data_IF_612064225789
#
_entry.id   IF_612064225789
#
_cell.length_a   1.000
_cell.length_b   1.000
_cell.length_c   1.000
_cell.angle_alpha   90.00
_cell.angle_beta   90.00
_cell.angle_gamma   90.00
#
_symmetry.space_group_name_H-M   'P 1'
#
loop_
_entity.id
_entity.type
_entity.pdbx_description
1 polymer ?
#
# COMPACT_ATOMS: atom_id res chain seq x y z
N UNK A 1 -59.65 25.79 38.18
CA UNK A 1 -58.61 25.94 37.86
C UNK A 1 -57.86 24.76 37.00
N UNK A 2 -57.84 25.50 35.54
CA UNK A 2 -57.99 24.04 34.52
C UNK A 2 -56.92 24.46 33.29
N UNK A 3 -55.48 24.24 34.12
CA UNK A 3 -54.65 24.61 32.83
C UNK A 3 -54.80 23.34 31.56
N UNK A 4 -54.29 24.01 30.53
CA UNK A 4 -54.10 22.96 29.21
C UNK A 4 -52.87 22.09 29.08
N UNK A 5 -52.77 21.21 28.74
CA UNK A 5 -51.76 20.22 28.73
C UNK A 5 -51.04 20.52 27.36
N UNK A 6 -49.87 21.15 27.37
CA UNK A 6 -48.26 21.07 26.74
C UNK A 6 -48.05 20.28 25.99
N UNK A 7 -48.53 19.11 24.93
CA UNK A 7 -47.64 18.18 24.09
C UNK A 7 -46.22 18.99 23.40
N UNK A 8 -45.35 18.17 23.99
CA UNK A 8 -43.86 18.73 23.64
C UNK A 8 -43.61 17.56 22.31
N UNK A 9 -43.62 18.58 21.23
CA UNK A 9 -43.70 17.89 20.10
C UNK A 9 -42.17 17.04 19.47
N UNK A 10 -42.39 16.02 19.01
CA UNK A 10 -40.96 14.67 18.96
C UNK A 10 -40.04 15.11 18.61
N UNK A 11 -38.79 14.92 19.17
CA UNK A 11 -37.04 14.88 18.49
C UNK A 11 -37.34 13.53 17.52
N UNK A 12 -36.33 14.13 16.91
CA UNK A 12 -35.67 13.53 15.56
C UNK A 12 -35.30 11.92 15.61
N UNK A 13 -35.46 10.95 15.64
CA UNK A 13 -35.97 9.24 15.66
C UNK A 13 -33.99 9.22 15.30
N UNK A 14 -34.26 7.68 16.54
CA UNK A 14 -32.98 7.63 17.00
C UNK A 14 -32.11 6.77 15.93
N UNK A 15 -31.07 7.20 15.01
CA UNK A 15 -30.66 6.68 14.66
C UNK A 15 -29.19 5.49 14.99
N UNK A 16 -29.75 4.18 15.82
CA UNK A 16 -29.79 3.22 16.26
C UNK A 16 -28.42 2.81 15.41
N UNK A 17 -27.19 2.31 16.43
CA UNK A 17 -25.90 2.47 16.23
C UNK A 17 -25.56 1.44 15.36
N UNK A 18 -24.11 0.87 14.63
CA UNK A 18 -23.53 0.22 14.34
C UNK A 18 -22.20 -0.07 15.21
N UNK A 19 -22.44 -1.27 15.95
CA UNK A 19 -20.87 -1.64 16.89
C UNK A 19 -19.94 -1.40 16.79
N UNK A 20 -19.65 -0.78 17.92
CA UNK A 20 -18.53 -0.46 18.09
C UNK A 20 -17.73 -0.95 19.24
N UNK A 21 -17.79 -2.93 18.60
CA UNK A 21 -17.14 -3.89 19.01
C UNK A 21 -15.50 -3.34 19.65
N UNK A 22 -14.73 -3.90 20.33
CA UNK A 22 -13.35 -3.85 20.88
C UNK A 22 -13.07 -5.23 19.67
N UNK A 23 -13.84 -5.55 19.29
CA UNK A 23 -13.12 -6.71 17.84
C UNK A 23 -14.02 -6.63 16.77
N UNK A 24 -14.44 -5.22 16.55
CA UNK A 24 -14.76 -4.89 14.71
C UNK A 24 -13.55 -5.12 14.00
N UNK A 25 -13.24 -6.23 13.44
CA UNK A 25 -12.31 -6.57 12.86
C UNK A 25 -11.85 -5.79 11.24
N UNK A 26 -10.64 -4.97 11.71
CA UNK A 26 -10.59 -4.10 11.24
C UNK A 26 -10.25 -3.96 9.48
N UNK A 27 -9.84 -5.02 8.77
CA UNK A 27 -10.11 -5.31 7.47
C UNK A 27 -11.34 -6.01 6.96
N UNK A 28 -12.65 -5.73 7.53
CA UNK A 28 -13.65 -6.49 7.38
C UNK A 28 -14.62 -4.89 6.30
N UNK A 29 -13.92 -3.87 7.06
CA UNK A 29 -14.27 -2.75 6.30
C UNK A 29 -14.15 -2.26 4.67
N UNK A 30 -14.51 -3.20 4.11
CA UNK A 30 -14.30 -3.94 2.29
C UNK A 30 -14.53 -1.76 1.80
N UNK A 31 -14.17 -1.01 2.29
CA UNK A 31 -14.80 0.37 2.20
C UNK A 31 -14.05 1.77 2.17
N UNK A 32 -12.64 1.31 1.61
CA UNK A 32 -11.78 2.44 1.22
C UNK A 32 -12.53 3.68 0.74
N UNK A 33 -12.02 5.02 0.85
CA UNK A 33 -12.92 5.81 0.35
C UNK A 33 -13.40 5.87 -1.04
N UNK A 34 -12.53 5.05 -1.81
CA UNK A 34 -12.62 4.81 -3.21
C UNK A 34 -13.20 3.50 -3.49
N UNK A 35 -13.50 2.76 -2.78
CA UNK A 35 -14.21 1.11 -3.08
C UNK A 35 -15.23 0.49 -2.18
N UNK A 36 -15.87 1.41 -1.56
CA UNK A 36 -17.21 0.88 -0.62
C UNK A 36 -18.40 2.03 0.16
N UNK A 37 -18.44 3.30 -0.39
CA UNK A 37 -19.14 3.69 -0.56
C UNK A 37 -20.08 3.26 -1.74
N UNK A 38 -21.53 2.66 -1.42
CA UNK A 38 -22.00 2.91 -2.88
C UNK A 38 -22.96 3.50 -3.03
N UNK A 39 -22.86 4.70 -2.10
CA UNK A 39 -23.19 5.79 -1.90
C UNK A 39 -22.03 6.79 -2.01
N UNK A 40 -21.04 6.81 -3.03
CA UNK A 40 -19.88 7.50 -2.82
C UNK A 40 -20.78 9.07 -2.82
N UNK A 41 -19.65 9.77 -2.44
CA UNK A 41 -19.85 11.28 -2.02
C UNK A 41 -20.47 12.05 -2.90
N UNK A 42 -21.47 12.65 -2.40
CA UNK A 42 -22.96 13.08 -3.40
C UNK A 42 -21.10 14.09 -4.57
N UNK A 43 -21.60 13.73 -5.55
CA UNK A 43 -20.37 14.70 -6.56
C UNK A 43 -20.96 16.27 -6.37
N UNK A 44 -20.21 16.95 -6.30
CA UNK A 44 -21.05 18.33 -6.25
C UNK A 44 -21.85 19.03 -7.46
N UNK A 45 -22.49 19.20 -7.02
CA UNK A 45 -23.90 19.36 -8.17
C UNK A 45 -23.45 20.87 -8.45
N UNK A 46 -23.59 21.44 -9.89
CA UNK A 46 -23.26 21.90 -11.00
C UNK A 46 -24.21 23.41 -11.30
N UNK A 47 -23.82 24.26 -10.04
CA UNK A 47 -23.99 25.62 -10.26
C UNK A 47 -23.07 26.42 -10.96
N UNK A 48 -22.49 26.43 -12.74
CA UNK A 48 -21.45 26.82 -13.11
C UNK A 48 -21.89 28.06 -13.14
N UNK A 49 -22.41 29.15 -12.08
CA UNK A 49 -22.42 30.30 -12.34
C UNK A 49 -21.38 31.22 -11.78
N UNK A 50 -20.31 30.46 -11.47
CA UNK A 50 -19.55 31.30 -10.43
C UNK A 50 -18.06 29.48 -10.69
N UNK A 51 -17.66 29.62 -11.94
CA UNK A 51 -16.84 28.48 -12.52
C UNK A 51 -15.62 28.35 -11.34
N UNK A 52 -15.17 29.63 -10.95
CA UNK A 52 -13.22 29.42 -10.31
C UNK A 52 -13.88 28.70 -8.80
N UNK A 53 -15.17 29.11 -8.20
CA UNK A 53 -15.23 28.98 -6.87
C UNK A 53 -15.40 27.23 -7.30
N UNK A 54 -16.59 26.78 -8.23
CA UNK A 54 -16.29 25.30 -7.97
C UNK A 54 -15.83 24.48 -8.57
N UNK A 55 -14.70 25.10 -9.34
CA UNK A 55 -13.31 24.05 -9.81
C UNK A 55 -12.46 24.04 -8.44
N UNK A 56 -12.36 25.14 -7.00
CA UNK A 56 -11.91 25.18 -6.11
C UNK A 56 -12.69 23.84 -4.89
N UNK A 57 -13.49 23.84 -5.13
CA UNK A 57 -14.71 23.05 -4.83
C UNK A 57 -14.15 21.59 -5.11
N UNK A 58 -14.30 21.28 -6.08
CA UNK A 58 -13.93 20.05 -6.48
C UNK A 58 -12.71 20.03 -6.33
N UNK A 59 -11.56 20.58 -6.58
CA UNK A 59 -10.57 20.04 -5.83
C UNK A 59 -10.48 19.83 -4.76
N UNK A 60 -10.58 20.42 -3.63
CA UNK A 60 -11.16 20.43 -2.54
C UNK A 60 -11.58 18.74 -2.12
N UNK A 61 -12.63 18.55 -2.94
CA UNK A 61 -13.34 16.75 -2.77
C UNK A 61 -12.60 16.36 -2.87
N UNK A 62 -12.12 16.49 -4.63
CA UNK A 62 -10.68 15.33 -4.49
C UNK A 62 -9.49 15.29 -3.90
N UNK A 63 -8.92 16.29 -2.97
CA UNK A 63 -8.05 16.45 -2.45
C UNK A 63 -8.06 15.62 -0.69
N UNK A 64 -9.32 15.91 -0.41
CA UNK A 64 -9.59 15.27 0.92
C UNK A 64 -10.20 13.73 0.81
N UNK A 65 -10.58 13.04 -0.78
CA UNK A 65 -10.90 11.76 -0.90
C UNK A 65 -9.70 10.91 -1.29
N UNK A 66 -8.41 11.56 -1.82
CA UNK A 66 -7.13 11.17 -1.50
C UNK A 66 -6.59 10.91 -0.05
N UNK A 67 -6.38 11.92 0.28
CA UNK A 67 -6.03 12.34 2.25
C UNK A 67 -6.68 11.32 2.94
N UNK A 68 -7.72 11.08 2.73
CA UNK A 68 -8.63 9.69 3.65
C UNK A 68 -7.84 8.71 3.01
N UNK A 69 -7.70 8.34 1.65
CA UNK A 69 -7.40 6.97 1.62
C UNK A 69 -6.00 6.70 1.94
N UNK A 70 -5.12 7.88 1.82
CA UNK A 70 -4.02 7.48 2.94
C UNK A 70 -4.13 7.46 4.43
N UNK A 71 -4.59 7.61 4.84
CA UNK A 71 -5.55 7.75 6.25
C UNK A 71 -5.74 6.31 6.33
N UNK A 72 -6.57 5.67 5.27
CA UNK A 72 -6.94 4.18 5.49
C UNK A 72 -5.74 3.67 5.42
N UNK A 73 -4.60 3.24 4.31
CA UNK A 73 -4.18 2.39 4.46
C UNK A 73 -2.91 2.67 5.71
N UNK A 74 -2.85 3.88 6.23
CA UNK A 74 -2.14 4.10 7.17
C UNK A 74 -2.95 3.31 9.12
N UNK A 75 -3.70 3.61 8.79
CA UNK A 75 -4.78 3.84 10.38
C UNK A 75 -4.33 2.26 10.83
N UNK A 76 -3.83 1.04 10.17
CA UNK A 76 -3.96 -0.12 10.92
C UNK A 76 -2.34 -0.43 11.15
N UNK A 77 -1.33 0.52 10.54
CA UNK A 77 -0.14 0.21 10.49
C UNK A 77 0.79 -0.35 12.04
N UNK A 78 0.06 0.21 13.10
CA UNK A 78 0.90 -0.52 14.37
C UNK A 78 0.55 -1.53 14.84
N UNK A 79 -0.77 -1.84 14.77
CA UNK A 79 -0.80 -3.13 15.49
C UNK A 79 -0.39 -4.35 14.28
N UNK A 80 -0.47 -4.15 12.97
CA UNK A 80 0.30 -4.93 12.36
C UNK A 80 1.90 -5.07 12.28
N UNK A 81 1.98 -3.64 12.62
CA UNK A 81 3.54 -3.59 13.15
C UNK A 81 4.40 -4.40 14.23
N UNK A 82 3.15 -4.20 15.31
CA UNK A 82 3.52 -5.30 16.53
C UNK A 82 3.12 -6.45 16.25
N UNK A 83 2.28 -7.16 16.00
CA UNK A 83 2.05 -8.48 15.52
C UNK A 83 3.28 -8.58 14.66
N UNK A 84 3.88 -8.39 13.83
CA UNK A 84 4.81 -8.64 12.74
C UNK A 84 6.03 -9.29 14.02
N UNK A 85 6.43 -8.20 14.83
CA UNK A 85 7.12 -7.66 15.57
C UNK A 85 7.05 -9.57 16.29
N UNK A 86 6.20 -9.25 17.24
CA UNK A 86 5.99 -10.65 17.70
C UNK A 86 6.23 -11.68 17.38
N UNK A 87 5.59 -12.11 16.04
CA UNK A 87 5.84 -13.19 15.53
C UNK A 87 7.33 -13.18 15.14
N UNK A 88 8.44 -12.18 14.86
CA UNK A 88 9.48 -12.60 14.49
C UNK A 88 10.24 -13.11 15.76
N UNK A 89 10.39 -12.23 17.17
CA UNK A 89 10.91 -12.18 18.70
C UNK A 89 10.68 -14.54 18.23
N UNK A 90 8.75 -14.11 18.54
CA UNK A 90 8.87 -16.00 18.57
C UNK A 90 9.47 -17.06 18.02
N UNK A 91 9.43 -16.80 16.79
CA UNK A 91 10.20 -17.23 15.96
C UNK A 91 11.43 -17.59 15.66
N UNK A 92 12.48 -16.61 16.63
CA UNK A 92 13.84 -16.32 16.83
C UNK A 92 14.11 -16.98 17.89
N UNK A 93 12.91 -16.77 19.35
CA UNK A 93 13.23 -17.55 20.63
C UNK A 93 12.93 -18.93 20.16
N UNK A 94 11.77 -19.41 19.72
CA UNK A 94 11.92 -20.55 19.38
C UNK A 94 12.86 -21.45 18.78
N UNK A 95 13.42 -20.77 18.07
CA UNK A 95 14.80 -20.96 17.25
C UNK A 95 15.96 -21.51 18.12
N UNK A 96 16.05 -20.42 19.49
CA UNK A 96 16.95 -20.40 19.91
C UNK A 96 17.30 -21.61 20.73
N UNK A 97 15.75 -21.55 21.14
CA UNK A 97 15.35 -22.13 22.89
C UNK A 97 15.55 -23.74 21.88
N UNK A 98 14.92 -23.90 20.76
CA UNK A 98 15.08 -25.56 19.89
C UNK A 98 15.73 -25.96 19.73
N UNK A 99 17.02 -25.02 19.26
CA UNK A 99 18.71 -25.25 19.30
C UNK A 99 19.27 -25.88 20.60
N UNK A 100 19.74 -24.60 21.81
CA UNK A 100 20.12 -24.99 22.37
C UNK A 100 19.63 -26.06 23.39
N UNK A 101 18.40 -26.35 23.81
CA UNK A 101 17.57 -27.37 25.02
C UNK A 101 18.59 -28.57 24.62
N UNK A 102 18.58 -29.13 23.47
CA UNK A 102 19.02 -30.31 23.02
C UNK A 102 20.55 -30.72 23.47
N UNK A 103 20.92 -29.26 23.31
CA UNK A 103 22.77 -29.23 23.37
C UNK A 103 23.16 -29.30 24.83
N UNK A 104 22.06 -28.46 25.85
CA UNK A 104 22.14 -28.23 27.29
C UNK A 104 21.78 -29.93 27.98
N UNK A 105 21.26 -30.87 26.91
CA UNK A 105 20.44 -32.05 27.83
C UNK A 105 21.72 -32.89 27.15
N UNK A 106 22.27 -32.37 26.01
CA UNK A 106 23.65 -33.80 25.76
C UNK A 106 24.84 -32.76 26.58
N UNK A 107 24.93 -32.02 26.93
CA UNK A 107 26.24 -31.56 28.49
C UNK A 107 25.87 -31.75 29.73
N UNK A 108 24.95 -32.77 29.97
CA UNK A 108 24.33 -32.87 30.92
C UNK A 108 24.56 -31.96 32.28
N UNK A 109 24.73 -30.64 31.80
CA UNK A 109 24.35 -29.41 32.68
C UNK A 109 22.71 -29.57 33.27
N UNK A 110 21.65 -29.79 32.75
CA UNK A 110 20.63 -30.07 33.14
C UNK A 110 19.62 -30.88 31.62
N UNK A 111 18.50 -32.25 32.96
CA UNK A 111 18.49 -33.39 32.43
C UNK A 111 16.82 -33.16 32.10
N UNK A 112 16.36 -34.14 30.85
CA UNK A 112 15.04 -34.13 30.76
C UNK A 112 14.45 -32.78 29.92
N UNK A 113 14.97 -31.65 28.77
CA UNK A 113 14.71 -30.81 28.97
C UNK A 113 14.69 -30.91 27.01
N UNK A 114 15.38 -31.99 26.40
CA UNK A 114 15.66 -32.19 24.95
C UNK A 114 13.72 -32.01 24.53
N UNK A 115 12.80 -32.82 24.93
CA UNK A 115 11.24 -32.34 24.46
C UNK A 115 10.87 -30.93 24.44
N UNK A 116 11.25 -30.41 25.22
CA UNK A 116 10.95 -28.93 25.39
C UNK A 116 11.72 -28.25 24.10
N UNK A 117 12.48 -28.52 23.32
CA UNK A 117 12.98 -28.34 22.30
C UNK A 117 12.73 -28.66 20.90
N UNK A 118 11.68 -29.19 20.68
CA UNK A 118 10.80 -30.22 19.61
C UNK A 118 9.30 -28.89 20.18
N UNK A 119 8.75 -28.75 21.23
CA UNK A 119 7.95 -27.66 21.47
C UNK A 119 8.25 -26.29 21.09
N UNK A 120 9.70 -25.70 21.12
CA UNK A 120 10.02 -24.39 20.79
C UNK A 120 10.35 -24.26 19.28
N UNK A 121 10.78 -25.67 18.45
CA UNK A 121 10.87 -25.61 17.15
C UNK A 121 9.43 -25.56 16.69
N UNK A 122 8.56 -26.10 17.35
CA UNK A 122 6.92 -26.78 16.61
C UNK A 122 6.78 -24.76 16.93
N UNK A 123 6.68 -24.04 17.90
CA UNK A 123 6.41 -22.62 18.14
C UNK A 123 6.89 -21.87 17.30
N UNK A 124 7.87 -21.80 17.04
CA UNK A 124 8.68 -21.17 15.82
C UNK A 124 8.45 -21.43 14.39
N UNK A 125 8.03 -22.38 14.08
CA UNK A 125 7.67 -23.29 12.53
C UNK A 125 5.86 -22.60 12.67
N UNK A 126 5.26 -22.57 13.76
CA UNK A 126 3.50 -22.30 13.65
C UNK A 126 4.04 -20.01 13.48
N UNK A 127 4.90 -19.37 14.15
CA UNK A 127 4.87 -18.41 14.10
C UNK A 127 5.21 -17.88 12.93
N UNK A 128 6.44 -18.58 11.69
CA UNK A 128 6.66 -18.26 10.94
C UNK A 128 5.42 -18.52 10.00
N UNK A 129 4.94 -19.86 10.20
CA UNK A 129 3.32 -19.73 9.23
C UNK A 129 2.06 -18.57 9.30
N UNK A 130 1.97 -18.85 10.63
CA UNK A 130 1.13 -17.30 10.85
C UNK A 130 1.82 -15.88 10.52
N UNK A 131 2.94 -16.01 10.52
CA UNK A 131 3.18 -14.31 9.37
C UNK A 131 3.10 -14.41 8.20
N UNK A 132 3.64 -15.97 7.38
CA UNK A 132 3.24 -15.92 5.34
C UNK A 132 1.84 -16.06 5.26
N UNK A 133 0.71 -16.74 6.22
CA UNK A 133 -0.17 -16.83 5.67
C UNK A 133 -1.42 -16.06 5.55
N UNK A 134 -0.61 -15.06 6.69
CA UNK A 134 -1.89 -13.84 6.91
C UNK A 134 -1.02 -12.91 6.46
N UNK A 135 0.28 -12.92 6.37
CA UNK A 135 0.72 -11.82 4.95
C UNK A 135 1.24 -10.46 6.20
N UNK A 136 1.00 -10.47 7.13
CA UNK A 136 1.67 -8.92 8.97
C UNK A 136 2.07 -8.86 8.11
N UNK A 137 3.63 -9.06 8.19
CA UNK A 137 4.91 -8.66 7.10
C UNK A 137 4.43 -7.50 6.29
N UNK A 138 4.03 -8.19 5.02
CA UNK A 138 3.96 -7.68 3.99
C UNK A 138 2.84 -6.79 3.58
N UNK A 139 1.78 -6.94 4.45
CA UNK A 139 0.56 -6.06 4.43
C UNK A 139 0.86 -4.64 5.12
N UNK A 140 1.50 -4.77 6.20
CA UNK A 140 1.36 -3.46 6.38
C UNK A 140 2.90 -2.30 5.70
N UNK A 141 3.82 -3.13 5.06
CA UNK A 141 4.23 -2.40 3.94
C UNK A 141 4.01 -1.90 2.97
N UNK A 142 3.26 -3.27 2.22
CA UNK A 142 2.22 -2.49 1.04
C UNK A 142 1.43 -1.30 1.71
N UNK A 143 0.80 -1.63 2.29
CA UNK A 143 -0.11 -0.36 2.89
C UNK A 143 0.59 0.84 3.18
N UNK A 144 1.62 0.85 3.40
CA UNK A 144 2.89 1.96 3.71
C UNK A 144 2.87 2.70 2.16
N UNK A 145 3.25 1.23 1.47
CA UNK A 145 4.06 1.95 0.46
C UNK A 145 2.48 2.80 -0.71
N UNK A 146 1.57 1.68 -0.47
CA UNK A 146 0.40 2.41 -1.34
C UNK A 146 0.02 3.84 -1.03
N UNK A 147 -0.03 3.98 0.05
CA UNK A 147 -0.42 5.26 1.18
C UNK A 147 1.00 6.50 0.47
N UNK A 148 2.12 5.99 0.22
CA UNK A 148 3.03 7.03 -0.24
C UNK A 148 3.09 7.30 -1.69
N UNK A 149 2.60 6.51 -2.43
CA UNK A 149 1.77 6.49 -4.02
C UNK A 149 1.17 7.48 -4.10
N UNK A 150 0.01 6.95 -3.26
CA UNK A 150 -0.85 8.15 -3.07
C UNK A 150 -1.01 9.41 -2.90
N UNK A 151 -0.26 9.74 -1.68
CA UNK A 151 0.82 10.79 -1.13
C UNK A 151 1.49 11.72 -2.26
N UNK A 152 2.86 11.00 -3.07
CA UNK A 152 3.47 11.25 -4.26
C UNK A 152 2.36 11.77 -5.33
N UNK A 153 1.28 11.28 -5.44
CA UNK A 153 0.54 12.02 -6.82
C UNK A 153 -0.48 12.91 -5.94
N UNK A 154 -0.62 12.89 -4.92
CA UNK A 154 -1.44 13.92 -4.50
C UNK A 154 -0.38 15.06 -4.39
N UNK A 155 0.46 15.44 -3.89
CA UNK A 155 1.66 16.36 -4.63
C UNK A 155 1.41 16.95 -5.90
N UNK A 156 2.01 16.35 -6.78
CA UNK A 156 1.84 15.89 -7.96
C UNK A 156 0.36 17.40 -8.42
N UNK A 157 -0.71 16.50 -7.90
CA UNK A 157 -2.09 17.41 -8.33
C UNK A 157 -1.80 19.03 -7.94
N UNK A 158 -1.69 19.06 -6.70
CA UNK A 158 -1.26 20.19 -6.00
C UNK A 158 -0.12 21.13 -6.82
N UNK A 159 0.69 20.48 -7.50
CA UNK A 159 1.38 21.42 -8.36
C UNK A 159 0.99 22.00 -9.64
N UNK A 160 0.50 20.88 -10.30
CA UNK A 160 -0.33 21.00 -11.41
C UNK A 160 -0.92 21.65 -11.28
N UNK A 161 -2.23 21.81 -10.08
CA UNK A 161 -3.40 23.34 -9.77
C UNK A 161 -2.59 24.04 -10.10
N UNK A 162 -1.89 24.51 -8.74
CA UNK A 162 -0.93 25.77 -8.90
C UNK A 162 -0.53 26.25 -9.77
N UNK A 163 -0.18 25.25 -11.01
CA UNK A 163 0.37 26.15 -12.38
C UNK A 163 -0.61 26.37 -13.15
N UNK A 164 -2.04 25.85 -13.38
CA UNK A 164 -2.64 26.76 -14.04
C UNK A 164 -3.71 27.27 -13.31
N UNK A 165 -3.96 27.42 -12.02
CA UNK A 165 -4.40 28.65 -11.79
C UNK A 165 -3.37 29.94 -11.80
N UNK A 166 -2.16 29.48 -11.77
CA UNK A 166 -1.00 30.75 -11.84
C UNK A 166 -1.17 31.25 -13.01
N UNK A 167 -1.45 30.13 -14.47
CA UNK A 167 -1.78 30.19 -15.60
C UNK A 167 -2.74 31.47 -16.20
N UNK A 168 -4.04 30.98 -14.96
CA UNK A 168 -5.38 32.34 -15.03
C UNK A 168 -5.39 33.43 -14.66
N UNK A 169 -4.71 33.58 -13.83
CA UNK A 169 -3.95 35.06 -13.09
C UNK A 169 -3.22 35.53 -13.85
N UNK A 170 -2.21 35.22 -14.23
CA UNK A 170 -0.92 35.80 -14.61
C UNK A 170 -0.70 35.42 -15.98
N UNK A 171 -1.63 34.64 -16.97
CA UNK A 171 -1.73 34.37 -17.97
C UNK A 171 -1.48 35.84 -19.26
N UNK A 172 -1.33 35.97 -20.26
CA UNK A 172 -1.76 36.52 -21.22
C UNK A 172 -3.58 36.22 -21.52
N UNK A 173 -4.38 37.10 -21.98
CA UNK A 173 -5.62 37.11 -22.02
C UNK A 173 -6.41 36.75 -23.19
N UNK A 174 -5.44 35.56 -23.55
CA UNK A 174 -5.83 34.97 -24.55
C UNK A 174 -6.64 33.79 -24.75
N UNK A 175 -6.84 33.15 -23.71
CA UNK A 175 -7.49 32.09 -23.18
C UNK A 175 -8.82 32.18 -22.51
N UNK A 176 -9.72 31.81 -23.48
CA UNK A 176 -11.11 32.00 -22.59
C UNK A 176 -11.41 30.93 -21.01
N UNK A 177 -12.24 31.93 -20.33
CA UNK A 177 -12.45 30.91 -18.68
C UNK A 177 -13.05 29.71 -19.09
N UNK A 178 -13.68 29.46 -20.31
CA UNK A 178 -14.27 28.21 -20.46
C UNK A 178 -12.85 26.88 -20.48
N UNK A 179 -11.95 27.70 -21.42
CA UNK A 179 -10.50 26.65 -21.51
C UNK A 179 -9.64 26.27 -20.50
N UNK A 180 -9.55 27.43 -19.61
CA UNK A 180 -8.99 27.09 -18.33
C UNK A 180 -9.48 26.47 -17.22
N UNK A 181 -11.06 26.46 -17.08
CA UNK A 181 -11.52 25.47 -16.36
C UNK A 181 -11.51 23.89 -17.40
N UNK A 182 -11.80 23.76 -18.99
CA UNK A 182 -11.58 22.64 -19.05
C UNK A 182 -10.09 22.21 -18.68
N UNK A 183 -9.19 22.54 -18.52
CA UNK A 183 -7.57 22.34 -18.16
C UNK A 183 -7.71 22.05 -17.54
N UNK A 184 -8.30 22.61 -15.97
CA UNK A 184 -8.50 22.45 -14.13
C UNK A 184 -9.28 21.00 -14.30
N UNK A 185 -10.09 21.14 -14.88
CA UNK A 185 -10.83 19.71 -14.41
C UNK A 185 -10.34 18.44 -15.38
N UNK A 186 -9.28 18.67 -16.61
CA UNK A 186 -8.79 17.51 -16.92
C UNK A 186 -7.57 17.13 -15.65
N UNK A 187 -7.04 18.17 -15.22
CA UNK A 187 -6.31 17.71 -14.04
C UNK A 187 -6.81 16.68 -13.13
N UNK A 188 -7.73 17.29 -13.20
CA UNK A 188 -8.74 16.80 -11.61
C UNK A 188 -8.79 15.08 -12.14
N UNK A 189 -9.54 15.41 -13.27
CA UNK A 189 -9.96 13.87 -13.89
C UNK A 189 -9.03 12.90 -13.78
N UNK A 190 -7.83 13.05 -14.74
CA UNK A 190 -6.26 12.48 -14.66
C UNK A 190 -6.03 11.81 -13.21
N UNK A 191 -5.54 12.55 -12.28
CA UNK A 191 -5.48 12.05 -10.70
C UNK A 191 -6.47 11.28 -10.42
N UNK A 192 -8.24 11.35 -10.59
CA UNK A 192 -8.81 10.67 -10.05
C UNK A 192 -9.11 9.52 -10.88
N UNK A 193 -8.21 9.32 -11.90
CA UNK A 193 -8.07 7.87 -13.07
C UNK A 193 -6.80 7.30 -12.33
N UNK A 194 -5.66 7.92 -12.11
CA UNK A 194 -4.41 7.61 -11.30
C UNK A 194 -4.73 6.67 -10.17
N UNK A 195 -5.38 7.30 -9.12
CA UNK A 195 -5.76 6.73 -7.85
C UNK A 195 -6.98 5.73 -7.83
N UNK A 196 -7.63 5.36 -8.91
CA UNK A 196 -8.03 4.76 -9.06
C UNK A 196 -7.73 3.17 -10.03
N UNK A 197 -6.56 3.49 -10.78
CA UNK A 197 -5.75 2.76 -11.14
C UNK A 197 -4.86 1.88 -10.40
N UNK A 198 -4.41 2.97 -9.40
CA UNK A 198 -3.41 2.37 -8.23
C UNK A 198 -4.10 1.38 -7.52
N UNK A 199 -5.60 1.84 -7.07
CA UNK A 199 -6.04 0.53 -6.16
C UNK A 199 -6.17 -0.21 -6.71
N UNK A 200 -7.00 -0.32 -8.23
CA UNK A 200 -6.78 -1.54 -8.80
C UNK A 200 -6.04 -2.71 -8.92
N UNK A 201 -4.41 -1.92 -9.36
CA UNK A 201 -3.36 -2.81 -9.74
C UNK A 201 -2.91 -3.31 -8.04
N UNK A 202 -3.22 -2.68 -6.87
CA UNK A 202 -3.04 -2.83 -5.78
C UNK A 202 -3.64 -4.07 -5.61
N UNK A 203 -5.06 -4.14 -5.79
CA UNK A 203 -5.98 -5.04 -5.51
C UNK A 203 -5.70 -6.21 -6.19
N UNK A 204 -5.37 -6.41 -7.47
CA UNK A 204 -4.74 -7.29 -8.31
C UNK A 204 -3.26 -7.81 -7.60
N UNK A 205 -2.56 -6.93 -7.63
CA UNK A 205 -0.95 -7.64 -7.05
C UNK A 205 -1.78 -8.93 -5.25
N UNK A 206 -2.10 -7.74 -4.68
CA UNK A 206 -2.99 -8.74 -3.63
C UNK A 206 -3.55 -10.42 -4.13
N UNK A 207 -4.40 -9.91 -5.32
CA UNK A 207 -4.90 -11.66 -5.23
C UNK A 207 -4.05 -12.73 -5.95
N UNK A 208 -2.63 -12.00 -6.68
CA UNK A 208 -2.15 -13.06 -7.09
C UNK A 208 -1.24 -13.30 -5.78
N UNK A 209 -0.76 -13.01 -4.50
CA UNK A 209 -0.08 -13.04 -3.35
C UNK A 209 -0.93 -13.89 -2.76
N UNK A 210 -2.47 -13.92 -2.77
CA UNK A 210 -3.27 -14.89 -2.14
C UNK A 210 -3.15 -15.99 -2.49
N UNK A 211 -3.07 -16.14 -4.16
CA UNK A 211 -2.84 -17.43 -4.94
C UNK A 211 -1.93 -17.81 -4.43
N UNK A 212 -0.67 -17.39 -4.91
CA UNK A 212 0.82 -17.88 -4.38
C UNK A 212 1.30 -17.95 -3.14
N UNK A 213 0.48 -17.67 -2.24
CA UNK A 213 0.77 -18.09 -0.52
C UNK A 213 0.39 -19.49 -0.36
N UNK A 214 -0.36 -19.85 -1.15
CA UNK A 214 -1.47 -21.02 -1.34
C UNK A 214 -0.65 -22.29 -2.09
N UNK A 215 0.32 -22.15 -2.30
CA UNK A 215 1.15 -22.97 -3.28
C UNK A 215 1.99 -24.02 -2.32
N UNK A 216 2.24 -25.03 -1.88
CA UNK A 216 2.17 -25.59 -0.44
C UNK A 216 4.28 -25.28 -1.03
N UNK A 217 4.95 -24.99 0.16
CA UNK A 217 6.33 -24.91 0.40
C UNK A 217 6.87 -26.19 -0.37
N UNK A 218 7.65 -26.23 -1.63
CA UNK A 218 8.56 -26.84 -2.66
C UNK A 218 9.39 -26.99 -1.06
N UNK A 219 9.86 -27.97 -0.68
CA UNK A 219 11.54 -28.32 0.31
C UNK A 219 12.12 -27.10 -0.30
N UNK A 220 12.40 -25.85 -0.36
CA UNK A 220 13.39 -25.19 -1.00
C UNK A 220 14.64 -25.23 0.10
N UNK A 221 15.27 -26.60 -0.34
CA UNK A 221 16.38 -27.66 0.42
C UNK A 221 17.62 -26.38 0.67
N UNK A 222 17.98 -26.02 1.98
CA UNK A 222 19.24 -25.31 2.56
C UNK A 222 20.24 -26.09 1.59
N UNK A 223 20.39 -25.65 0.24
CA UNK A 223 21.24 -26.01 0.10
C UNK A 223 22.90 -25.58 0.42
N UNK A 224 23.67 -25.68 1.44
CA UNK A 224 24.62 -25.16 1.80
C UNK A 224 25.61 -24.62 1.35
N UNK A 225 25.43 -23.18 1.33
CA UNK A 225 26.88 -22.23 0.91
C UNK A 225 27.75 -23.08 0.48
N UNK A 226 28.07 -23.21 -0.93
CA UNK A 226 29.40 -23.01 -1.57
C UNK A 226 29.76 -22.09 -1.79
N UNK A 227 30.63 -21.33 -0.61
CA UNK A 227 32.28 -20.34 -0.39
C UNK A 227 33.21 -20.56 -1.68
N UNK A 228 32.94 -20.20 -2.83
CA UNK A 228 33.95 -19.68 -3.94
C UNK A 228 35.51 -19.00 -2.61
N UNK A 229 36.18 -19.72 -1.78
CA UNK A 229 37.43 -18.58 -1.54
C UNK A 229 37.97 -17.67 -3.15
N UNK A 230 38.48 -16.44 -2.83
CA UNK A 230 38.78 -16.02 -3.95
C UNK A 230 40.14 -16.01 -4.96
N UNK A 231 39.77 -15.78 -6.36
CA UNK A 231 41.01 -15.60 -6.76
C UNK A 231 41.24 -13.98 -7.46
N UNK A 232 41.26 -13.45 -7.11
CA UNK A 232 41.88 -11.81 -7.71
C UNK A 232 41.97 -11.88 -8.99
N UNK A 233 41.40 -11.53 -10.10
CA UNK A 233 42.00 -10.67 -11.00
C UNK A 233 40.83 -10.17 -12.03
N UNK A 234 40.73 -8.74 -12.26
CA UNK A 234 39.75 -8.17 -13.40
C UNK A 234 40.14 -8.82 -14.87
N UNK A 235 38.98 -9.29 -15.52
CA UNK A 235 38.67 -9.39 -17.13
C UNK A 235 36.78 -10.17 -17.15
N UNK A 236 35.94 -8.91 -17.47
CA UNK A 236 34.89 -9.55 -17.98
C UNK A 236 34.97 -10.86 -18.76
N UNK A 237 34.60 -12.01 -19.06
CA UNK A 237 34.46 -12.79 -20.11
C UNK A 237 33.16 -12.34 -21.44
N UNK A 238 33.63 -12.07 -22.35
CA UNK A 238 32.74 -11.90 -23.74
C UNK A 238 32.32 -13.03 -24.07
N UNK A 239 31.45 -12.85 -24.77
CA UNK A 239 30.69 -14.13 -25.23
C UNK A 239 31.24 -14.64 -26.88
N UNK A 240 31.44 -15.41 -26.80
CA UNK A 240 31.50 -16.28 -28.44
C UNK A 240 30.59 -16.09 -29.36
N UNK A 241 30.92 -15.75 -30.46
CA UNK A 241 30.28 -15.27 -31.68
C UNK A 241 29.37 -14.37 -32.35
N UNK A 242 29.08 -13.15 -31.63
CA UNK A 242 29.07 -12.16 -32.72
C UNK A 242 29.78 -10.74 -33.04
N UNK A 243 30.42 -11.38 -34.58
CA UNK A 243 31.03 -9.87 -35.42
C UNK A 243 30.32 -8.45 -35.28
N UNK A 244 30.91 -7.84 -35.13
CA UNK A 244 29.82 -6.45 -35.33
C UNK A 244 30.25 -6.20 -36.55
N UNK A 245 28.68 -6.20 -37.37
CA UNK A 245 29.03 -5.45 -38.71
C UNK A 245 28.69 -3.80 -38.81
N UNK A 246 30.47 -3.74 -39.11
CA UNK A 246 30.66 -1.73 -39.19
C UNK A 246 30.14 -1.63 -40.73
N UNK A 247 29.45 -0.58 -41.35
CA UNK A 247 29.25 0.13 -41.95
C UNK A 247 30.41 0.49 -42.88
N UNK A 248 30.72 -0.17 -44.08
CA UNK A 248 31.98 0.51 -44.56
C UNK A 248 32.51 1.99 -44.75
N UNK A 249 32.76 2.79 -44.37
CA UNK A 249 33.16 4.21 -44.88
C UNK A 249 34.18 3.76 -46.54
N UNK A 250 33.19 4.46 -47.36
CA UNK A 250 33.81 4.60 -48.60
C UNK A 250 35.14 5.61 -48.23
N UNK A 251 36.25 5.54 -49.14
CA UNK A 251 37.35 6.41 -49.28
C UNK A 251 36.64 7.77 -50.17
N UNK A 252 37.36 8.51 -50.34
CA UNK A 252 37.62 9.78 -50.99
C UNK A 252 37.75 9.31 -52.31
N UNK A 253 36.89 10.02 -53.04
CA UNK A 253 36.52 9.97 -54.86
C UNK A 253 38.25 11.07 -55.44
N UNK A 254 38.95 10.77 -55.69
CA UNK A 254 39.86 11.32 -56.68
C UNK A 254 39.88 11.76 -57.79
N UNK A 255 39.18 12.90 -58.26
CA UNK A 255 39.72 13.67 -59.44
C UNK A 255 38.90 15.13 -59.07
#
# INVERSE_FOLDING_TARGET
MSQPEMQPEGGPQDGRGEGSGLWAEPWTAATGPWVGEPAGRPFPQGDWGAPAERLEELYHWVERAALETASWYLADRVWKRLAARLLRIGAAAGALVGAALPLLDLTGVVGRVAPWGYLALLSCAACVAVDRFFGVTSGWMRDVATAQAVQRRLQVLRFDWASESAREVLGPAEGTAGEAAERCLGVLRRFSEDITELVRAETADWMLEFRAGAAPVGLRAVGGGARPEGVVNGRVPLPPGARPNMPRQRPPEAR
#
